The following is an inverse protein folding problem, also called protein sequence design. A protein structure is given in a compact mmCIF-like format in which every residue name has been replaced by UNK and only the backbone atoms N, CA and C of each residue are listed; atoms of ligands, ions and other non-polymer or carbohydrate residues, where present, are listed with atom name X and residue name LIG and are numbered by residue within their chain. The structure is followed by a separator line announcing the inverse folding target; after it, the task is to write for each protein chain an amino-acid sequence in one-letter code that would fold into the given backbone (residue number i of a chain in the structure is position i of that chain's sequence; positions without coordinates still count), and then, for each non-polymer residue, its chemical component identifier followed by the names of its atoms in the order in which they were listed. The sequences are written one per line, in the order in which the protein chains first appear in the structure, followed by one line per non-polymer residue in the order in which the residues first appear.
data_IF_305402574692
#
_entry.id   IF_305402574692
#
_cell.length_a   1.000
_cell.length_b   1.000
_cell.length_c   1.000
_cell.angle_alpha   90.00
_cell.angle_beta   90.00
_cell.angle_gamma   90.00
#
_symmetry.space_group_name_H-M   'P 1'
#
loop_
_entity.id
_entity.type
_entity.pdbx_description
1 polymer ?
#
# COMPACT_ATOMS: atom_id res chain seq x y z
N UNK A 1 -14.72 -0.19 2.87
CA UNK A 1 -15.39 -1.30 2.63
C UNK A 1 -16.46 -0.95 1.46
N UNK A 2 -16.99 -0.08 1.64
CA UNK A 2 -18.14 0.37 0.48
C UNK A 2 -17.86 0.39 -0.73
N UNK A 3 -16.76 1.19 -0.93
CA UNK A 3 -15.67 1.55 -2.35
C UNK A 3 -15.35 -0.22 -2.54
N UNK A 4 -14.84 -0.76 -1.80
CA UNK A 4 -14.20 -2.16 -2.17
C UNK A 4 -15.33 -2.94 -3.12
N UNK A 5 -16.37 -3.47 -2.33
CA UNK A 5 -17.42 -3.94 -2.94
C UNK A 5 -17.86 -3.52 -4.17
N UNK A 6 -17.90 -1.74 -4.26
CA UNK A 6 -18.78 -1.44 -5.01
C UNK A 6 -17.83 -1.72 -6.89
N UNK A 7 -16.35 -1.70 -6.41
CA UNK A 7 -15.45 -1.85 -7.72
C UNK A 7 -15.04 -3.41 -7.94
N UNK A 8 -15.38 -4.21 -6.77
CA UNK A 8 -15.09 -5.45 -6.72
C UNK A 8 -13.65 -5.79 -6.95
N UNK A 9 -12.68 -4.78 -5.55
CA UNK A 9 -11.20 -4.80 -4.97
C UNK A 9 -11.21 -5.38 -4.09
N UNK A 10 -10.36 -6.37 -3.55
CA UNK A 10 -9.75 -6.67 -2.41
C UNK A 10 -8.69 -6.34 -2.06
N UNK A 11 -8.76 -6.29 -0.50
CA UNK A 11 -7.57 -5.81 -0.09
C UNK A 11 -7.60 -6.48 1.44
N UNK A 12 -5.91 -6.24 1.71
CA UNK A 12 -5.61 -6.19 3.19
C UNK A 12 -5.30 -4.84 3.86
N UNK A 13 -6.25 -5.15 5.00
CA UNK A 13 -6.26 -3.95 5.91
C UNK A 13 -5.26 -3.95 6.69
N UNK A 14 -4.05 -2.72 6.77
CA UNK A 14 -3.09 -3.26 7.64
C UNK A 14 -3.31 -2.08 8.50
N UNK A 15 -3.01 -2.67 9.96
CA UNK A 15 -3.15 -1.70 11.21
C UNK A 15 -2.29 -1.94 12.06
N UNK A 16 -2.25 -0.74 12.58
CA UNK A 16 -0.67 -0.82 13.94
C UNK A 16 -0.42 -1.68 14.52
N UNK A 17 -2.07 -2.77 14.84
CA UNK A 17 -1.32 -3.62 16.04
C UNK A 17 -2.00 -5.06 15.18
N UNK A 18 -3.34 -5.40 14.25
CA UNK A 18 -3.63 -6.67 13.64
C UNK A 18 -4.09 -6.00 11.99
N UNK A 19 -4.10 -6.72 10.87
CA UNK A 19 -4.44 -7.52 9.82
C UNK A 19 -5.61 -7.54 9.71
N UNK A 20 -6.32 -7.32 8.99
CA UNK A 20 -7.74 -7.36 8.54
C UNK A 20 -7.29 -8.28 6.96
N UNK A 21 -8.26 -9.60 6.63
CA UNK A 21 -8.19 -10.00 5.29
C UNK A 21 -9.53 -10.44 4.96
N UNK A 22 -10.34 -10.51 3.65
CA UNK A 22 -11.56 -11.03 3.06
C UNK A 22 -11.37 -12.10 3.42
N UNK A 23 -12.70 -13.11 3.39
CA UNK A 23 -12.44 -14.54 3.73
C UNK A 23 -14.27 -14.84 3.05
N UNK A 24 -14.17 -16.29 2.58
CA UNK A 24 -15.19 -16.54 1.74
C UNK A 24 -15.89 -15.75 0.95
N UNK A 25 -16.74 -15.34 1.07
CA UNK A 25 -18.19 -14.60 0.05
C UNK A 25 -17.77 -13.21 0.07
N UNK A 26 -16.76 -12.81 1.02
CA UNK A 26 -16.04 -11.17 0.62
C UNK A 26 -14.84 -11.52 -0.12
N UNK A 27 -14.50 -12.72 -0.55
CA UNK A 27 -13.81 -12.47 -1.75
C UNK A 27 -14.15 -11.96 -3.12
N UNK A 28 -13.53 -10.93 -4.47
CA UNK A 28 -14.41 -10.81 -4.97
C UNK A 28 -13.47 -11.57 -6.47
N UNK A 29 -12.10 -11.29 -6.43
CA UNK A 29 -10.81 -11.77 -7.22
C UNK A 29 -10.78 -13.29 -7.16
N UNK A 30 -10.48 -14.17 -8.41
CA UNK A 30 -9.96 -14.88 -7.94
C UNK A 30 -8.76 -15.19 -8.00
N UNK A 31 -7.37 -14.31 -8.17
CA UNK A 31 -6.17 -14.43 -7.81
C UNK A 31 -6.06 -13.92 -5.74
N UNK A 32 -7.29 -13.54 -5.57
CA UNK A 32 -7.53 -12.95 -4.04
C UNK A 32 -7.70 -14.30 -3.49
N UNK A 33 -8.87 -15.32 -4.14
CA UNK A 33 -8.69 -16.32 -3.44
C UNK A 33 -8.06 -17.44 -3.62
N UNK A 34 -6.87 -17.69 -4.41
CA UNK A 34 -5.78 -18.29 -4.44
C UNK A 34 -5.24 -18.09 -3.39
N UNK A 35 -4.27 -16.68 -3.23
CA UNK A 35 -4.02 -16.25 -1.82
C UNK A 35 -4.60 -16.33 -1.02
N UNK A 36 -6.04 -16.54 -0.49
CA UNK A 36 -6.68 -16.87 0.79
C UNK A 36 -6.04 -17.73 1.38
N UNK A 37 -5.86 -18.71 0.78
CA UNK A 37 -5.11 -19.44 1.79
C UNK A 37 -4.11 -19.84 2.15
N UNK A 38 -3.35 -19.01 1.66
CA UNK A 38 -1.84 -18.73 2.26
C UNK A 38 -2.08 -17.54 3.31
N UNK A 39 -3.31 -16.75 3.43
CA UNK A 39 -3.75 -15.76 4.03
C UNK A 39 -4.33 -16.54 5.27
N UNK A 40 -4.90 -17.60 5.66
CA UNK A 40 -5.75 -18.34 6.34
C UNK A 40 -4.50 -18.95 7.17
N UNK A 41 -3.21 -19.14 6.84
CA UNK A 41 -2.69 -19.99 7.57
C UNK A 41 -1.34 -18.14 8.61
N UNK A 42 -1.97 -17.63 8.23
CA UNK A 42 -1.52 -16.26 8.66
C UNK A 42 -2.35 -15.62 9.66
N UNK A 43 -2.22 -14.95 10.78
CA UNK A 43 -2.75 -14.25 11.79
C UNK A 43 -3.40 -13.38 11.52
N UNK A 44 -4.42 -13.40 10.46
CA UNK A 44 -5.54 -12.05 10.04
C UNK A 44 -6.94 -12.03 10.27
N UNK A 45 -7.30 -11.02 11.24
CA UNK A 45 -8.23 -11.36 11.62
C UNK A 45 -9.87 -10.49 10.28
N UNK A 46 -10.80 -11.10 10.61
CA UNK A 46 -11.77 -10.88 9.50
C UNK A 46 -12.27 -9.01 9.22
N UNK A 47 -12.73 -8.90 8.02
CA UNK A 47 -13.19 -7.55 8.18
C UNK A 47 -14.25 -7.33 9.10
N UNK A 48 -14.97 -8.45 9.37
CA UNK A 48 -16.24 -7.86 9.86
C UNK A 48 -15.93 -7.01 11.65
N UNK A 49 -14.41 -7.58 12.15
CA UNK A 49 -13.92 -7.48 13.30
C UNK A 49 -13.46 -6.19 12.84
N UNK A 50 -12.71 -5.37 11.53
CA UNK A 50 -12.11 -4.36 11.28
C UNK A 50 -12.31 -2.86 12.69
N UNK A 51 -11.69 -2.72 13.15
CA UNK A 51 -12.14 -0.96 13.73
C UNK A 51 -12.27 -0.19 13.33
N UNK A 52 -12.70 0.00 11.58
CA UNK A 52 -12.64 1.13 10.48
C UNK A 52 -11.61 2.07 10.56
N UNK A 53 -10.30 2.28 11.14
CA UNK A 53 -9.10 2.70 11.46
C UNK A 53 -7.63 1.89 10.93
N UNK A 54 -7.37 2.09 10.14
CA UNK A 54 -6.16 1.23 8.92
C UNK A 54 -4.88 2.21 8.62
N UNK A 55 -4.25 2.00 8.65
CA UNK A 55 -2.41 2.85 8.30
C UNK A 55 -2.64 2.95 6.93
N UNK A 56 -2.61 1.20 6.24
CA UNK A 56 -2.94 1.24 4.36
C UNK A 56 -3.52 0.20 4.50
N UNK A 57 -3.78 -0.07 2.86
CA UNK A 57 -4.76 -1.41 2.44
C UNK A 57 -3.63 -2.06 1.38
N UNK A 58 -3.06 -3.06 1.44
CA UNK A 58 -2.92 -3.89 -0.16
C UNK A 58 -4.18 -4.55 -0.51
N UNK A 59 -4.17 -4.29 -1.39
CA UNK A 59 -5.45 -4.01 -2.83
C UNK A 59 -5.23 -4.84 -4.31
N UNK A 60 -5.81 -5.43 -4.61
CA UNK A 60 -5.87 -6.53 -5.82
C UNK A 60 -7.39 -5.41 -6.55
N UNK A 61 -6.92 -5.65 -7.98
CA UNK A 61 -8.56 -5.21 -8.44
C UNK A 61 -8.01 -6.41 -9.86
N UNK A 62 -8.80 -7.35 -10.25
CA UNK A 62 -8.51 -8.26 -11.32
C UNK A 62 -8.94 -7.69 -12.88
N UNK A 63 -9.25 -6.22 -12.90
CA UNK A 63 -9.38 -5.63 -14.06
C UNK A 63 -8.86 -4.23 -13.53
N UNK A 64 -8.34 -3.17 -14.88
CA UNK A 64 -8.22 -1.91 -14.30
C UNK A 64 -9.16 -1.27 -14.42
N UNK A 65 -10.29 -1.13 -14.57
CA UNK A 65 -11.82 -0.43 -14.45
C UNK A 65 -12.05 -0.80 -12.47
N UNK A 66 -11.95 -1.44 -12.43
CA UNK A 66 -12.03 -1.51 -10.81
C UNK A 66 -11.13 -0.08 -10.06
N UNK A 67 -9.99 -0.46 -10.38
CA UNK A 67 -9.47 0.07 -9.69
C UNK A 67 -9.27 2.00 -9.93
N UNK A 68 -9.31 1.96 -11.53
CA UNK A 68 -9.59 3.54 -12.14
C UNK A 68 -11.28 4.05 -11.61
N UNK A 69 -12.10 3.05 -11.30
CA UNK A 69 -13.21 3.44 -10.41
C UNK A 69 -12.86 3.59 -9.24
N UNK A 70 -12.62 3.15 -8.34
CA UNK A 70 -12.06 3.18 -6.93
C UNK A 70 -10.91 4.86 -6.80
N UNK A 71 -9.62 4.67 -7.47
CA UNK A 71 -9.07 5.74 -8.00
C UNK A 71 -10.26 7.17 -8.12
N UNK A 72 -10.96 7.11 -8.80
CA UNK A 72 -11.78 7.98 -9.09
C UNK A 72 -12.62 8.80 -7.69
N UNK A 73 -12.88 7.57 -7.17
CA UNK A 73 -13.88 8.12 -6.10
C UNK A 73 -13.11 8.74 -4.74
N UNK A 74 -12.01 7.92 -4.77
CA UNK A 74 -11.21 8.14 -3.28
C UNK A 74 -9.88 9.00 -3.51
N UNK A 75 -9.58 9.61 -4.77
CA UNK A 75 -8.11 10.39 -4.48
C UNK A 75 -8.29 11.46 -4.04
N UNK A 76 -8.92 12.33 -3.85
CA UNK A 76 -8.88 13.32 -3.05
C UNK A 76 -8.56 13.16 -1.05
N UNK A 77 -8.19 11.64 -0.94
CA UNK A 77 -8.47 11.12 0.03
C UNK A 77 -7.17 10.03 0.38
N UNK A 78 -6.93 9.37 -0.65
CA UNK A 78 -5.89 8.33 -1.04
C UNK A 78 -5.03 8.40 -1.99
N UNK A 79 -3.85 8.11 -1.74
CA UNK A 79 -2.56 7.65 -2.86
C UNK A 79 -2.86 6.36 -3.04
N UNK A 80 -2.40 5.96 -4.30
CA UNK A 80 -2.41 4.76 -5.10
C UNK A 80 -1.43 4.85 -5.29
N UNK A 81 -0.42 3.73 -4.67
CA UNK A 81 0.58 3.78 -5.06
C UNK A 81 0.73 2.11 -6.03
N UNK A 82 0.31 1.92 -7.55
CA UNK A 82 0.85 0.90 -8.38
C UNK A 82 2.16 0.08 -7.98
N UNK A 83 1.76 -1.08 -7.60
CA UNK A 83 2.60 -2.07 -7.00
C UNK A 83 3.01 -3.37 -8.56
N UNK A 84 2.20 -3.16 -9.74
CA UNK A 84 2.18 -3.73 -11.07
C UNK A 84 1.11 -4.94 -10.57
N UNK A 85 1.02 -6.00 -11.51
CA UNK A 85 0.26 -7.02 -11.66
C UNK A 85 -1.50 -6.89 -11.22
N UNK A 86 -1.63 -5.73 -11.14
CA UNK A 86 -3.16 -5.42 -10.58
C UNK A 86 -2.89 -4.96 -8.96
N UNK A 87 -1.86 -5.38 -8.55
CA UNK A 87 -1.62 -4.87 -6.87
C UNK A 87 -1.68 -3.47 -6.72
N UNK A 88 -1.91 -3.04 -6.00
CA UNK A 88 -1.74 -1.63 -5.15
C UNK A 88 -1.67 -1.27 -3.89
N UNK A 89 -0.50 -0.52 -3.42
CA UNK A 89 -0.59 0.14 -1.63
C UNK A 89 -1.20 1.40 -2.06
N UNK A 90 -2.77 1.21 -1.19
CA UNK A 90 -3.10 2.51 -0.80
C UNK A 90 -2.83 3.14 0.30
N UNK A 91 -2.99 4.76 0.43
CA UNK A 91 -2.38 5.25 2.01
C UNK A 91 -3.10 6.41 1.76
N UNK A 92 -3.45 7.01 3.03
CA UNK A 92 -3.86 8.38 3.05
C UNK A 92 -3.22 9.45 2.81
N UNK A 93 -4.01 9.82 1.92
CA UNK A 93 -3.65 11.51 1.07
C UNK A 93 -2.37 12.23 1.56
N UNK A 94 -1.28 12.27 0.76
CA UNK A 94 -0.12 12.94 1.47
C UNK A 94 1.18 12.10 2.09
N UNK A 95 0.72 10.61 2.76
CA UNK A 95 1.79 9.90 3.29
C UNK A 95 2.24 9.27 2.25
N UNK A 96 3.47 9.33 3.11
CA UNK A 96 4.29 8.34 1.94
C UNK A 96 5.70 8.00 2.93
N UNK A 97 7.19 7.55 2.14
CA UNK A 97 8.18 7.09 2.73
C UNK A 97 9.17 7.90 2.86
N UNK A 98 8.78 9.05 2.42
CA UNK A 98 9.29 10.16 1.74
C UNK A 98 8.97 11.42 3.24
N UNK A 99 7.39 11.13 3.25
CA UNK A 99 7.37 12.08 4.42
C UNK A 99 7.49 11.69 6.02
N UNK A 100 7.44 10.62 5.96
CA UNK A 100 8.19 9.61 7.28
C UNK A 100 9.46 9.82 7.52
N UNK A 101 10.27 10.04 6.55
CA UNK A 101 11.92 10.26 6.55
C UNK A 101 12.18 12.28 6.66
N UNK A 102 11.20 12.86 6.38
CA UNK A 102 11.14 14.51 6.75
C UNK A 102 10.53 14.55 8.45
N UNK A 103 9.67 13.84 8.72
CA UNK A 103 8.95 14.00 10.01
C UNK A 103 10.04 13.34 10.96
N UNK A 104 11.10 12.41 10.96
CA UNK A 104 12.08 11.79 11.43
C UNK A 104 12.87 12.55 11.95
N UNK A 105 13.60 13.14 10.86
CA UNK A 105 14.87 14.24 10.21
C UNK A 105 14.68 15.86 10.90
N UNK A 106 13.48 15.82 11.01
CA UNK A 106 12.69 17.47 11.33
C UNK A 106 12.80 17.34 13.08
N UNK A 107 12.49 16.11 13.54
CA UNK A 107 12.06 15.62 15.16
C UNK A 107 13.67 15.45 15.41
N UNK A 108 14.62 14.32 14.84
CA UNK A 108 15.57 14.50 15.73
C UNK A 108 16.82 15.65 15.06
N UNK A 109 16.52 16.50 14.33
CA UNK A 109 17.31 17.84 13.98
C UNK A 109 18.80 16.56 12.98
N UNK A 110 18.38 15.92 11.99
CA UNK A 110 18.81 15.58 11.51
C UNK A 110 19.15 16.29 10.31
N UNK A 111 20.43 16.68 9.63
CA UNK A 111 20.45 17.26 8.69
C UNK A 111 20.20 16.66 7.62
N UNK A 112 19.58 17.34 6.22
CA UNK A 112 19.05 16.37 5.18
C UNK A 112 20.85 15.83 4.32
N UNK A 113 21.65 16.36 4.37
CA UNK A 113 22.80 15.54 4.13
C UNK A 113 23.21 14.83 4.52
N UNK A 114 22.77 14.47 5.89
CA UNK A 114 22.95 12.54 6.40
C UNK A 114 22.32 11.55 6.14
N UNK A 115 20.95 11.85 5.47
CA UNK A 115 19.97 10.87 5.22
C UNK A 115 20.78 10.00 3.73
N UNK A 116 20.38 9.13 4.11
CA UNK A 116 20.88 8.00 2.71
C UNK A 116 19.37 6.92 2.86
N UNK A 117 19.34 6.92 1.38
CA UNK A 117 17.66 5.78 1.47
C UNK A 117 17.99 4.92 0.76
N UNK A 118 17.59 3.37 0.74
CA UNK A 118 17.76 2.22 -0.77
C UNK A 118 16.44 1.84 -0.69
N UNK A 119 16.38 1.27 -1.66
CA UNK A 119 15.11 0.86 -1.93
C UNK A 119 15.12 0.00 -3.27
N UNK A 120 14.04 -1.11 -4.18
CA UNK A 120 13.70 -1.72 -4.95
C UNK A 120 12.29 -1.56 -6.02
N UNK A 121 11.81 -0.95 -5.09
CA UNK A 121 9.94 -0.89 -5.63
C UNK A 121 9.68 0.87 -5.89
N UNK A 122 8.56 0.66 -6.67
CA UNK A 122 8.04 2.07 -6.87
C UNK A 122 7.14 2.60 -5.46
N UNK A 123 6.94 2.19 -4.64
CA UNK A 123 6.73 2.96 -3.31
C UNK A 123 8.27 3.38 -1.78
N UNK A 124 9.03 2.75 -2.82
CA UNK A 124 10.19 3.99 -2.31
C UNK A 124 10.59 5.07 -3.24
N UNK A 125 10.49 5.26 -4.55
CA UNK A 125 10.23 6.08 -5.24
C UNK A 125 10.25 7.62 -4.34
N UNK A 126 9.24 7.75 -3.99
CA UNK A 126 9.37 9.29 -3.02
C UNK A 126 10.61 9.27 -1.93
N UNK A 127 11.05 8.36 -1.26
CA UNK A 127 12.01 8.35 -0.35
C UNK A 127 13.28 8.03 -1.18
N UNK A 128 13.70 7.85 -2.56
CA UNK A 128 14.93 7.54 -2.89
C UNK A 128 15.03 9.57 -3.40
N UNK A 129 13.53 9.46 -3.68
CA UNK A 129 14.17 11.28 -4.34
C UNK A 129 14.13 12.38 -3.67
N UNK A 130 13.46 12.07 -1.99
CA UNK A 130 14.16 12.74 -1.10
C UNK A 130 15.59 12.85 -0.13
N UNK A 131 15.61 12.04 -0.11
CA UNK A 131 17.01 11.44 0.72
C UNK A 131 18.35 12.35 0.17
N UNK A 132 19.20 12.91 1.01
CA UNK A 132 19.98 13.43 0.11
C UNK A 132 21.11 12.33 -0.91
N UNK A 133 21.01 10.88 -0.37
CA UNK A 133 22.05 9.31 -0.83
C UNK A 133 21.26 8.97 -0.97
N UNK A 134 21.05 8.29 -2.50
CA UNK A 134 20.00 7.45 -2.91
C UNK A 134 20.70 6.43 -3.99
N UNK A 135 20.11 4.97 -2.87
CA UNK A 135 20.84 3.53 -3.65
C UNK A 135 19.46 3.07 -4.39
N UNK A 136 19.76 2.18 -5.25
CA UNK A 136 18.14 1.67 -6.29
C UNK A 136 19.85 0.28 -6.11
N UNK A 137 18.51 -0.93 -5.62
CA UNK A 137 19.19 -2.23 -5.86
C UNK A 137 19.39 -2.66 -6.76
N UNK A 138 19.89 -3.60 -7.50
CA UNK A 138 20.30 -4.19 -8.56
C UNK A 138 18.95 -5.06 -9.02
N UNK A 139 18.26 -5.31 -8.41
CA UNK A 139 16.67 -5.92 -8.09
C UNK A 139 15.64 -5.29 -8.82
N UNK A 140 15.91 -3.74 -8.64
CA UNK A 140 14.77 -2.98 -8.66
C UNK A 140 13.99 -2.58 -10.02
N UNK A 141 13.16 -2.46 -9.77
CA UNK A 141 12.11 -1.81 -10.58
C UNK A 141 12.65 -0.81 -12.00
N UNK A 142 11.86 -1.45 -13.21
CA UNK A 142 12.47 -0.29 -13.73
C UNK A 142 12.26 0.78 -13.87
N UNK A 143 10.99 1.42 -12.98
CA UNK A 143 11.14 2.71 -12.72
C UNK A 143 12.13 3.47 -11.59
N UNK A 144 12.63 2.65 -10.94
CA UNK A 144 14.05 3.03 -9.55
C UNK A 144 14.97 3.04 -10.54
N UNK A 145 15.01 2.21 -11.18
CA UNK A 145 16.66 2.10 -12.22
C UNK A 145 17.07 3.29 -13.15
#
# INVERSE_FOLDING_TARGET
MTAMKKYHVDAVLEGSREDYAPRGEEVFTETFRHMAREIENRKYDRYANAPGNYDKLYAYAETPAGMDGMKRDLSEILDFIDREQGFYEIVPKGYSKATAIRYITDYLKIPMEDTVAIGDSNNDLPMLKYAHTSIAMGNSSKQVL
#
